data_IF_314324700075
#
_entry.id   IF_314324700075
#
_cell.length_a   1.000
_cell.length_b   1.000
_cell.length_c   1.000
_cell.angle_alpha   90.00
_cell.angle_beta   90.00
_cell.angle_gamma   90.00
#
_symmetry.space_group_name_H-M   'P 1'
#
loop_
_entity.id
_entity.type
_entity.pdbx_description
1 polymer ?
#
# COMPACT_ATOMS: atom_id res chain seq x y z
N UNK A 1 1.22 -0.14 3.61
CA UNK A 1 0.82 -1.92 2.98
C UNK A 1 2.05 -2.60 3.59
N UNK A 2 2.79 -2.48 4.48
CA UNK A 2 3.21 -3.87 5.11
C UNK A 2 3.25 -3.49 6.36
N UNK A 3 1.95 -3.64 7.12
CA UNK A 3 1.66 -3.91 8.40
C UNK A 3 1.30 -5.67 8.02
N UNK A 4 1.74 -6.16 9.02
CA UNK A 4 1.49 -7.52 9.67
C UNK A 4 0.03 -7.82 9.31
N UNK A 5 -0.83 -7.36 9.62
CA UNK A 5 -2.35 -7.30 9.60
C UNK A 5 -2.79 -7.50 7.74
N UNK A 6 -2.13 -6.38 7.02
CA UNK A 6 -2.59 -6.80 5.89
C UNK A 6 -1.73 -8.00 4.72
N UNK A 7 -0.73 -8.58 5.85
CA UNK A 7 -0.37 -10.03 5.07
C UNK A 7 -1.29 -11.25 5.60
N UNK A 8 -1.82 -11.13 6.56
CA UNK A 8 -2.89 -12.52 7.28
C UNK A 8 -4.31 -11.89 6.75
N UNK A 9 -4.57 -10.84 6.88
CA UNK A 9 -5.92 -10.83 6.25
C UNK A 9 -5.76 -10.01 4.89
N UNK A 10 -4.96 -9.35 4.15
CA UNK A 10 -5.75 -8.59 2.88
C UNK A 10 -6.11 -7.21 3.62
N UNK A 11 -6.16 -6.05 2.69
CA UNK A 11 -6.59 -4.69 2.83
C UNK A 11 -7.83 -4.49 1.68
N UNK A 12 -8.39 -3.20 1.99
CA UNK A 12 -9.50 -2.94 1.39
C UNK A 12 -9.57 -1.82 0.37
N UNK A 13 -9.68 -1.07 -0.81
CA UNK A 13 -9.39 0.06 -0.90
C UNK A 13 -9.75 1.14 -0.03
N UNK A 14 -11.22 0.82 0.65
CA UNK A 14 -11.30 2.17 1.74
C UNK A 14 -10.22 2.21 2.54
N UNK A 15 -9.97 1.60 3.13
CA UNK A 15 -8.72 1.26 3.76
C UNK A 15 -7.17 1.87 3.29
N UNK A 16 -7.13 1.48 2.77
CA UNK A 16 -5.84 2.07 1.64
C UNK A 16 -6.22 3.42 1.43
N UNK A 17 -7.36 4.13 0.92
CA UNK A 17 -7.67 5.27 0.96
C UNK A 17 -7.20 6.25 1.69
N UNK A 18 -7.94 5.38 3.12
CA UNK A 18 -7.75 6.12 4.43
C UNK A 18 -6.53 6.55 4.86
N UNK A 19 -6.06 5.49 4.71
CA UNK A 19 -4.61 5.62 5.39
C UNK A 19 -3.48 6.58 4.49
N UNK A 20 -3.93 7.12 3.11
CA UNK A 20 -3.25 7.37 2.48
C UNK A 20 -3.47 8.88 1.75
N UNK A 21 -4.63 9.51 2.45
CA UNK A 21 -5.31 10.77 1.89
C UNK A 21 -6.23 11.01 3.69
N UNK A 22 -6.59 10.24 4.38
CA UNK A 22 -7.54 10.42 5.83
C UNK A 22 -8.71 9.98 5.29
N UNK A 23 -9.42 10.94 6.46
CA UNK A 23 -11.55 10.42 6.26
C UNK A 23 -11.26 11.91 5.21
N UNK A 24 -12.56 11.94 4.84
CA UNK A 24 -13.23 12.65 3.66
C UNK A 24 -15.00 12.68 3.97
N UNK A 25 -15.40 13.82 4.34
CA UNK A 25 -17.08 13.79 4.31
C UNK A 25 -17.51 13.94 3.06
N UNK A 26 -17.17 14.63 2.71
CA UNK A 26 -17.33 14.93 0.80
C UNK A 26 -17.51 13.65 -0.21
N UNK A 27 -18.61 13.56 -0.39
CA UNK A 27 -18.92 12.43 -1.69
C UNK A 27 -17.83 12.48 -2.64
N UNK A 28 -17.97 13.42 -3.51
CA UNK A 28 -17.38 13.79 -4.45
C UNK A 28 -15.71 13.64 -4.44
N UNK A 29 -15.33 14.22 -3.58
CA UNK A 29 -13.62 14.60 -3.13
C UNK A 29 -13.48 12.34 -2.44
N UNK A 30 -14.50 11.97 -2.01
CA UNK A 30 -14.36 10.57 -1.43
C UNK A 30 -14.17 9.58 -2.83
N UNK A 31 -15.26 9.78 -3.81
CA UNK A 31 -15.18 8.98 -4.77
C UNK A 31 -14.06 9.56 -5.67
N UNK A 32 -13.47 10.56 -5.67
CA UNK A 32 -12.23 11.18 -6.51
C UNK A 32 -11.00 10.36 -6.22
N UNK A 33 -10.83 10.40 -4.94
CA UNK A 33 -9.60 9.47 -3.96
C UNK A 33 -10.01 7.62 -4.08
N UNK A 34 -10.81 7.48 -4.34
CA UNK A 34 -11.12 6.01 -4.47
C UNK A 34 -11.34 5.60 -5.88
N UNK A 35 -11.18 6.54 -6.84
CA UNK A 35 -10.96 5.66 -8.45
C UNK A 35 -9.47 6.25 -7.94
N UNK A 36 -8.84 6.89 -7.64
CA UNK A 36 -7.19 7.31 -7.83
C UNK A 36 -6.79 6.00 -6.82
N UNK A 37 -7.33 5.39 -5.98
CA UNK A 37 -6.92 3.89 -5.32
C UNK A 37 -7.01 3.06 -5.73
N UNK A 38 -8.30 2.77 -6.42
CA UNK A 38 -8.23 2.01 -7.47
C UNK A 38 -7.52 1.81 -8.72
N UNK A 39 -7.08 2.81 -8.84
CA UNK A 39 -6.24 2.80 -10.44
C UNK A 39 -4.62 2.36 -9.89
N UNK A 40 -4.31 2.81 -8.51
CA UNK A 40 -2.99 2.73 -7.86
C UNK A 40 -3.30 1.09 -7.59
N UNK A 41 -4.10 0.83 -7.21
CA UNK A 41 -4.37 -0.74 -6.85
C UNK A 41 -4.21 -1.93 -8.45
N UNK A 42 -4.69 -1.63 -9.39
CA UNK A 42 -4.54 -1.70 -10.29
C UNK A 42 -2.97 -2.27 -11.12
N UNK A 43 -2.69 -1.21 -11.07
CA UNK A 43 -1.04 -0.64 -11.49
C UNK A 43 -0.11 -2.10 -10.55
N UNK A 44 -0.25 -1.92 -9.45
CA UNK A 44 0.47 -3.08 -8.61
C UNK A 44 -0.39 -4.32 -8.83
N UNK A 45 -1.23 -4.85 -9.03
CA UNK A 45 -1.60 -5.85 -9.68
C UNK A 45 -1.01 -6.53 -11.07
N UNK A 46 -1.28 -5.61 -11.93
CA UNK A 46 -0.33 -5.42 -13.16
C UNK A 46 1.12 -6.04 -13.24
N UNK A 47 1.53 -5.96 -12.07
CA UNK A 47 3.44 -6.17 -11.89
C UNK A 47 3.47 -7.03 -10.91
N UNK A 48 1.95 -7.51 -10.46
CA UNK A 48 1.74 -9.14 -9.97
C UNK A 48 2.68 -8.78 -8.47
N UNK A 49 2.53 -7.73 -7.64
CA UNK A 49 2.77 -7.16 -6.20
C UNK A 49 1.46 -7.53 -5.38
N UNK A 50 0.69 -7.35 -5.94
CA UNK A 50 -0.63 -7.95 -4.99
C UNK A 50 -1.84 -9.11 -5.83
N UNK A 51 -2.63 -9.20 -4.93
CA UNK A 51 -3.81 -9.89 -5.43
C UNK A 51 -5.05 -9.40 -5.40
N UNK A 52 -6.19 -9.77 -6.57
CA UNK A 52 -7.26 -9.46 -5.93
C UNK A 52 -7.89 -11.20 -5.36
N UNK A 53 -8.50 -11.08 -3.97
CA UNK A 53 -9.04 -11.95 -3.92
C UNK A 53 -10.24 -12.46 -4.35
N UNK A 54 -11.08 -13.45 -4.71
CA UNK A 54 -11.81 -13.77 -5.77
C UNK A 54 -13.30 -13.53 -4.75
N UNK A 55 -14.66 -12.97 -5.41
CA UNK A 55 -15.61 -12.95 -4.52
C UNK A 55 -15.61 -11.80 -3.92
N UNK A 56 -14.44 -11.22 -2.98
CA UNK A 56 -14.25 -9.72 -1.86
C UNK A 56 -13.55 -8.24 -2.93
N UNK A 57 -13.82 -7.57 -2.32
CA UNK A 57 -13.21 -6.42 -2.78
C UNK A 57 -11.99 -6.02 -2.28
N UNK A 58 -11.37 -7.12 -1.60
CA UNK A 58 -9.88 -7.78 -1.02
C UNK A 58 -8.78 -7.80 -1.69
N UNK A 59 -7.85 -7.57 -1.51
CA UNK A 59 -6.24 -7.54 -1.67
C UNK A 59 -5.29 -8.07 -0.96
N UNK A 60 -4.60 -8.97 -1.04
CA UNK A 60 -3.50 -9.55 -0.48
C UNK A 60 -1.62 -9.44 -0.98
N UNK A 61 -1.12 -8.63 -0.36
CA UNK A 61 0.32 -9.17 -1.26
C UNK A 61 0.99 -10.72 -1.75
N UNK A 62 1.17 -10.47 -2.47
CA UNK A 62 2.04 -11.80 -3.08
C UNK A 62 3.65 -11.98 -2.63
N UNK A 63 4.06 -13.28 -2.90
CA UNK A 63 5.38 -12.94 -2.53
C UNK A 63 6.62 -12.34 -2.88
N UNK A 64 6.18 -12.03 -4.38
CA UNK A 64 7.24 -10.88 -4.58
C UNK A 64 7.02 -9.58 -4.60
N UNK A 65 5.34 -9.12 -4.11
CA UNK A 65 5.20 -8.12 -3.66
C UNK A 65 6.05 -8.12 -2.17
N UNK A 66 5.64 -9.23 -1.09
CA UNK A 66 6.45 -9.10 0.08
C UNK A 66 7.63 -8.88 0.16
N UNK A 67 8.48 -9.75 -0.82
CA UNK A 67 10.15 -9.11 -1.42
C UNK A 67 10.60 -8.09 -1.39
N UNK A 68 9.68 -7.41 -1.95
CA UNK A 68 9.90 -5.79 -3.18
C UNK A 68 9.68 -4.85 -1.59
N UNK A 69 8.77 -4.95 -0.98
CA UNK A 69 8.31 -4.47 0.35
C UNK A 69 9.60 -4.08 1.33
N UNK A 70 9.50 -5.47 1.58
CA UNK A 70 11.05 -5.89 2.41
C UNK A 70 12.24 -5.18 1.87
N UNK A 71 12.95 -5.36 0.41
CA UNK A 71 14.05 -4.37 0.00
C UNK A 71 13.63 -3.08 0.24
N UNK A 72 12.46 -2.56 0.22
CA UNK A 72 12.31 -1.07 0.22
C UNK A 72 12.36 -0.20 1.49
N UNK A 73 12.17 -1.21 2.34
CA UNK A 73 11.82 -1.00 3.87
C UNK A 73 13.27 -0.92 4.47
N UNK A 74 14.30 -1.94 3.63
CA UNK A 74 15.44 -2.07 4.18
C UNK A 74 16.34 -1.30 3.86
N UNK A 75 15.92 -0.67 2.46
CA UNK A 75 16.62 0.40 1.79
C UNK A 75 16.28 1.97 2.34
N UNK A 76 14.93 2.26 2.74
CA UNK A 76 14.45 2.89 3.27
C UNK A 76 14.99 3.48 4.63
N UNK A 77 15.59 2.12 5.43
CA UNK A 77 16.44 2.35 6.82
C UNK A 77 17.71 2.46 6.40
N UNK A 78 18.39 2.40 5.84
CA UNK A 78 19.98 2.54 5.27
C UNK A 78 20.07 3.93 5.09
N UNK A 79 18.91 4.42 3.99
CA UNK A 79 19.32 5.87 4.23
C UNK A 79 18.90 6.84 5.54
N UNK A 80 18.03 6.69 6.06
CA UNK A 80 18.05 7.04 7.81
C UNK A 80 19.61 7.17 8.39
N UNK A 81 20.05 6.04 8.50
CA UNK A 81 20.75 5.81 8.87
C UNK A 81 22.34 6.28 8.47
N UNK A 82 22.59 6.50 6.88
CA UNK A 82 23.72 7.25 6.33
C UNK A 82 22.89 9.09 6.41
N UNK A 83 21.50 9.67 7.09
CA UNK A 83 21.11 10.88 6.99
C UNK A 83 21.57 11.39 8.68
N UNK A 84 21.44 10.26 9.18
CA UNK A 84 22.28 10.55 10.84
C UNK A 84 23.33 10.73 11.06
N UNK A 85 24.17 10.46 10.08
CA UNK A 85 25.86 9.85 9.99
C UNK A 85 26.28 11.43 9.70
N UNK A 86 25.41 11.99 8.63
CA UNK A 86 25.79 13.29 8.26
C UNK A 86 25.33 14.26 9.21
N UNK A 87 24.30 14.05 9.69
CA UNK A 87 24.11 15.11 10.96
C UNK A 87 24.61 14.84 12.37
N UNK A 88 25.31 13.90 12.61
CA UNK A 88 26.34 13.89 13.78
C UNK A 88 27.98 14.68 13.16
#
# INVERSE_FOLDING_TARGET
LSRGEHQLNGFVNKQLREALYGCTQDPAQRKKLSAKTSRRLRLLRAHGLIRKVPKENRYQLTAKGLRVCAAMLAASSVNTQQLMKIAA
#
